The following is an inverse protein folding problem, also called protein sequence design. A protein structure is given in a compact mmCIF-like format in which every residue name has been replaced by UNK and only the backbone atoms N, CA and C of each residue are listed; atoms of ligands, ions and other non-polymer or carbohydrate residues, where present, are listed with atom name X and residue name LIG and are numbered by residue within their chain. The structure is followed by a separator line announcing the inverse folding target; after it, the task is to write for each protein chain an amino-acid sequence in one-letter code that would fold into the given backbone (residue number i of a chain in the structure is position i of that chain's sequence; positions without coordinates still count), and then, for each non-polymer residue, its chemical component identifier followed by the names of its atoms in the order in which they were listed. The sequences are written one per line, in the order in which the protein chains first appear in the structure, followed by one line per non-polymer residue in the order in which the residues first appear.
data_IF_114092967915
#
_entry.id   IF_114092967915
#
_cell.length_a   1.000
_cell.length_b   1.000
_cell.length_c   1.000
_cell.angle_alpha   90.00
_cell.angle_beta   90.00
_cell.angle_gamma   90.00
#
_symmetry.space_group_name_H-M   'P 1'
#
loop_
_entity.id
_entity.type
_entity.pdbx_description
1 polymer ?
#
# COMPACT_ATOMS: atom_id res chain seq x y z
N UNK A 1 15.86 33.72 -19.11
CA UNK A 1 14.62 33.14 -20.35
C UNK A 1 15.53 32.39 -21.27
N UNK A 2 15.26 31.22 -21.16
CA UNK A 2 15.65 30.27 -22.20
C UNK A 2 14.22 29.65 -22.34
N UNK A 3 14.12 29.50 -23.79
CA UNK A 3 12.77 28.70 -24.28
C UNK A 3 13.17 26.92 -23.99
N UNK A 4 12.40 26.12 -23.93
CA UNK A 4 12.54 24.55 -23.79
C UNK A 4 12.24 24.51 -25.31
N UNK A 5 12.61 23.88 -26.14
CA UNK A 5 12.36 23.10 -27.39
C UNK A 5 11.18 22.29 -27.36
N UNK A 6 10.27 22.45 -28.26
CA UNK A 6 8.93 21.67 -28.59
C UNK A 6 9.08 20.30 -28.72
N UNK A 7 9.20 19.12 -27.89
CA UNK A 7 8.97 17.70 -28.07
C UNK A 7 8.27 17.44 -29.28
N UNK A 8 8.17 17.30 -30.44
CA UNK A 8 6.79 16.91 -30.94
C UNK A 8 6.75 14.82 -30.94
N UNK A 9 5.38 15.21 -30.07
CA UNK A 9 5.06 13.50 -29.95
C UNK A 9 4.55 12.81 -30.86
N UNK A 10 5.23 12.63 -31.86
CA UNK A 10 4.79 11.70 -33.28
C UNK A 10 4.64 10.26 -32.82
N UNK A 11 3.98 9.42 -32.79
CA UNK A 11 4.01 7.64 -33.42
C UNK A 11 3.88 7.25 -32.65
N UNK A 12 3.03 7.04 -31.44
CA UNK A 12 2.42 5.97 -30.63
C UNK A 12 0.79 5.63 -31.04
N UNK A 13 0.83 4.86 -31.63
CA UNK A 13 -0.61 4.64 -32.25
C UNK A 13 -1.08 3.48 -31.15
N UNK A 14 -2.19 4.04 -30.28
CA UNK A 14 -2.61 3.25 -29.07
C UNK A 14 -3.76 2.03 -30.47
N UNK A 15 -3.46 1.08 -30.63
CA UNK A 15 -4.49 0.20 -30.57
C UNK A 15 -5.39 -0.02 -29.80
N UNK A 16 -6.42 0.27 -29.69
CA UNK A 16 -7.53 0.57 -28.54
C UNK A 16 -8.44 -1.09 -28.61
N UNK A 17 -7.52 -1.66 -27.46
CA UNK A 17 -8.35 -3.18 -27.54
C UNK A 17 -9.74 -2.75 -26.34
N UNK A 18 -10.65 -2.83 -27.07
CA UNK A 18 -12.04 -2.17 -26.12
C UNK A 18 -12.66 -3.41 -24.75
N UNK A 19 -11.44 -4.51 -24.96
CA UNK A 19 -11.29 -5.57 -23.87
C UNK A 19 -10.90 -4.82 -22.21
N UNK A 20 -10.12 -3.98 -22.46
CA UNK A 20 -9.62 -3.50 -20.98
C UNK A 20 -10.02 -2.62 -21.09
N UNK A 21 -11.26 -2.10 -21.16
CA UNK A 21 -11.83 -0.86 -20.49
C UNK A 21 -13.10 -1.29 -19.62
N UNK A 22 -13.17 -2.91 -19.87
CA UNK A 22 -14.66 -3.15 -18.98
C UNK A 22 -13.64 -3.86 -17.54
N UNK A 23 -12.66 -4.28 -17.63
CA UNK A 23 -11.61 -4.77 -17.00
C UNK A 23 -11.87 -3.53 -15.82
N UNK A 24 -11.52 -2.67 -15.99
CA UNK A 24 -10.74 -1.45 -15.26
C UNK A 24 -12.01 -0.95 -14.91
N UNK A 25 -13.43 -0.70 -15.50
CA UNK A 25 -14.13 -0.18 -14.75
C UNK A 25 -14.89 -1.32 -13.77
N UNK A 26 -14.89 -2.82 -13.77
CA UNK A 26 -15.16 -3.78 -13.11
C UNK A 26 -14.23 -3.67 -11.54
N UNK A 27 -12.85 -3.72 -11.98
CA UNK A 27 -11.55 -3.83 -10.89
C UNK A 27 -12.61 -2.35 -10.05
N UNK A 28 -12.44 -0.93 -10.15
CA UNK A 28 -12.55 -0.06 -10.01
C UNK A 28 -14.06 0.17 -9.11
N UNK A 29 -14.97 -0.37 -9.69
CA UNK A 29 -16.18 -0.73 -8.99
C UNK A 29 -16.11 -1.82 -7.68
N UNK A 30 -15.24 -2.71 -7.99
CA UNK A 30 -15.17 -3.82 -6.29
C UNK A 30 -14.33 -2.79 -5.38
N UNK A 31 -13.18 -2.05 -5.66
CA UNK A 31 -12.59 -1.34 -4.59
C UNK A 31 -13.66 -0.57 -4.16
N UNK A 32 -14.53 0.34 -5.12
CA UNK A 32 -15.16 1.60 -4.39
C UNK A 32 -16.08 0.76 -3.44
N UNK A 33 -16.74 -0.43 -4.29
CA UNK A 33 -17.53 -1.78 -3.27
C UNK A 33 -16.90 -1.52 -1.91
N UNK A 34 -15.76 -2.17 -1.92
CA UNK A 34 -15.10 -2.09 -0.85
C UNK A 34 -14.93 -1.34 0.23
N UNK A 35 -14.73 0.00 0.02
CA UNK A 35 -14.83 1.21 0.51
C UNK A 35 -15.83 1.66 1.24
N UNK A 36 -17.01 1.70 0.34
CA UNK A 36 -18.22 1.78 1.05
C UNK A 36 -18.58 1.23 1.77
N UNK A 37 -18.74 -0.33 1.56
CA UNK A 37 -18.88 -1.13 2.96
C UNK A 37 -18.06 -0.99 4.30
N UNK A 38 -17.22 -0.10 4.60
CA UNK A 38 -16.15 -0.32 5.96
C UNK A 38 -17.23 1.27 6.17
N UNK A 39 -18.07 1.68 6.37
CA UNK A 39 -18.37 3.32 7.27
C UNK A 39 -18.90 2.63 7.98
N UNK A 40 -18.66 3.25 9.35
CA UNK A 40 -18.70 2.83 10.92
C UNK A 40 -20.34 2.36 10.92
N UNK A 41 -20.71 1.34 11.01
CA UNK A 41 -22.21 1.10 11.57
C UNK A 41 -22.55 0.68 12.87
N UNK A 42 -22.00 2.22 13.33
CA UNK A 42 -22.68 2.13 14.76
C UNK A 42 -24.11 3.44 14.53
N UNK A 43 -25.18 2.41 14.60
CA UNK A 43 -26.18 2.78 15.16
C UNK A 43 -27.72 1.64 14.84
N UNK A 44 -28.23 0.87 15.81
CA UNK A 44 -29.20 0.32 15.74
C UNK A 44 -29.90 -1.03 14.96
N UNK A 45 -30.07 -1.66 16.01
CA UNK A 45 -30.44 -3.24 15.90
C UNK A 45 -31.92 -2.76 15.51
N UNK A 46 -32.83 -3.25 14.63
CA UNK A 46 -33.75 -4.14 14.48
C UNK A 46 -33.56 -5.18 14.18
N UNK A 47 -34.37 -6.35 14.94
CA UNK A 47 -34.59 -8.03 14.67
C UNK A 47 -34.42 -7.76 13.21
N UNK A 48 -33.45 -8.93 13.12
CA UNK A 48 -33.44 -9.19 11.64
C UNK A 48 -34.26 -10.19 10.95
N UNK A 49 -34.60 -10.89 10.22
CA UNK A 49 -35.47 -12.04 9.31
C UNK A 49 -34.51 -12.18 9.03
N UNK A 50 -34.39 -14.13 8.64
CA UNK A 50 -33.35 -14.66 8.91
C UNK A 50 -32.66 -14.50 7.35
N UNK A 51 -32.01 -14.72 7.10
CA UNK A 51 -31.44 -14.53 6.11
C UNK A 51 -30.87 -15.97 5.95
N UNK A 52 -31.38 -16.84 5.22
CA UNK A 52 -30.68 -17.94 4.83
C UNK A 52 -30.14 -18.26 3.40
N UNK A 53 -28.76 -18.44 3.71
CA UNK A 53 -28.16 -18.78 2.52
C UNK A 53 -28.22 -20.27 1.84
N UNK A 54 -29.11 -20.76 0.87
CA UNK A 54 -28.92 -22.23 0.57
C UNK A 54 -28.04 -22.41 -0.17
N UNK A 55 -27.13 -22.95 -0.23
CA UNK A 55 -26.62 -24.08 -1.00
C UNK A 55 -24.76 -23.90 -1.59
N UNK A 56 -24.19 -23.40 -0.10
CA UNK A 56 -22.86 -22.98 -0.76
C UNK A 56 -22.02 -24.00 0.12
N UNK A 57 -22.67 -24.59 0.69
CA UNK A 57 -21.11 -26.07 1.69
C UNK A 57 -22.09 -26.98 1.83
N UNK A 58 -21.51 -28.07 0.59
CA UNK A 58 -22.11 -29.64 0.54
C UNK A 58 -21.56 -30.10 1.85
N UNK A 59 -22.02 -30.17 3.11
CA UNK A 59 -21.95 -31.09 4.41
C UNK A 59 -22.53 -30.68 5.73
N UNK A 60 -23.21 -29.59 5.57
CA UNK A 60 -24.28 -28.78 7.24
C UNK A 60 -24.84 -29.58 7.58
N UNK A 61 -24.96 -30.55 7.71
CA UNK A 61 -25.70 -31.13 8.43
C UNK A 61 -25.19 -32.13 10.01
N UNK A 62 -25.03 -31.27 10.84
CA UNK A 62 -25.38 -31.57 12.44
C UNK A 62 -25.21 -30.87 13.00
N UNK A 63 -26.57 -30.02 14.18
CA UNK A 63 -27.23 -29.33 15.17
C UNK A 63 -25.89 -29.35 16.30
N UNK A 64 -24.61 -28.75 16.19
CA UNK A 64 -23.81 -28.59 17.33
C UNK A 64 -22.83 -27.23 16.86
N UNK A 65 -22.23 -26.52 17.74
CA UNK A 65 -21.34 -25.58 18.19
C UNK A 65 -20.56 -25.80 16.68
N UNK A 66 -19.95 -26.47 15.97
CA UNK A 66 -18.40 -27.22 15.21
C UNK A 66 -19.36 -25.54 13.66
N UNK A 67 -21.00 -25.62 13.57
CA UNK A 67 -21.21 -24.71 12.57
C UNK A 67 -20.95 -23.07 13.11
N UNK A 68 -21.05 -22.98 13.79
CA UNK A 68 -20.52 -21.22 14.15
C UNK A 68 -19.17 -21.21 14.55
N UNK A 69 -18.75 -22.35 15.02
CA UNK A 69 -17.06 -21.92 14.98
C UNK A 69 -16.65 -21.71 13.76
N UNK A 70 -16.99 -22.43 12.32
CA UNK A 70 -16.62 -22.26 11.16
C UNK A 70 -17.18 -20.82 10.54
N UNK A 71 -18.17 -20.31 10.68
CA UNK A 71 -18.69 -19.49 10.43
C UNK A 71 -17.51 -18.19 11.30
N UNK A 72 -17.07 -18.44 12.25
CA UNK A 72 -15.95 -17.16 13.11
C UNK A 72 -14.97 -17.79 12.49
N UNK A 73 -13.99 -18.18 12.16
CA UNK A 73 -12.97 -18.76 11.41
C UNK A 73 -12.59 -18.16 10.26
N UNK A 74 -13.95 -18.43 9.13
CA UNK A 74 -14.23 -18.28 7.89
C UNK A 74 -14.10 -16.34 7.48
N UNK A 75 -15.09 -15.83 8.90
CA UNK A 75 -15.08 -14.34 9.13
C UNK A 75 -13.82 -13.91 9.10
N UNK A 76 -13.17 -14.23 10.18
CA UNK A 76 -12.01 -14.00 10.50
C UNK A 76 -10.79 -14.05 9.55
N UNK A 77 -10.34 -15.06 8.78
CA UNK A 77 -9.82 -14.96 7.19
C UNK A 77 -10.09 -13.94 6.47
N UNK A 78 -11.37 -14.14 6.23
CA UNK A 78 -12.26 -13.38 5.25
C UNK A 78 -11.75 -11.68 5.38
N UNK A 79 -11.55 -11.04 7.08
CA UNK A 79 -10.97 -9.81 7.23
C UNK A 79 -9.70 -9.43 7.35
N UNK A 80 -8.78 -10.71 7.22
CA UNK A 80 -7.25 -10.80 7.20
C UNK A 80 -6.93 -10.67 5.88
N UNK A 81 -7.49 -11.10 4.71
CA UNK A 81 -7.45 -11.08 3.27
C UNK A 81 -6.63 -9.77 3.27
N UNK A 82 -7.37 -8.43 2.86
CA UNK A 82 -7.08 -7.13 2.71
C UNK A 82 -5.57 -6.46 3.24
N UNK A 83 -5.78 -6.97 4.73
CA UNK A 83 -4.51 -6.67 5.49
C UNK A 83 -3.13 -7.41 5.05
N UNK A 84 -3.50 -8.59 4.81
CA UNK A 84 -2.12 -9.69 4.00
C UNK A 84 -1.90 -8.74 2.67
N UNK A 85 -3.08 -8.69 1.86
CA UNK A 85 -2.66 -8.08 0.46
C UNK A 85 -1.76 -6.98 0.53
N UNK A 86 -2.64 -5.66 1.16
CA UNK A 86 -1.80 -4.42 1.69
C UNK A 86 -0.27 -4.68 1.74
N UNK A 87 0.28 -5.37 2.83
CA UNK A 87 1.65 -5.51 3.53
C UNK A 87 2.56 -5.87 2.01
N UNK A 88 1.96 -6.95 1.21
CA UNK A 88 2.96 -7.30 0.14
C UNK A 88 3.03 -6.46 -0.88
N UNK A 89 2.45 -4.96 -0.90
CA UNK A 89 2.36 -4.44 -1.95
C UNK A 89 2.97 -2.74 -1.41
N UNK A 90 3.44 -2.28 -2.02
CA UNK A 90 4.35 -0.84 -1.84
C UNK A 90 3.64 -0.05 -0.47
N UNK A 91 2.30 -0.28 0.10
CA UNK A 91 1.45 0.62 0.56
C UNK A 91 2.16 1.06 2.18
N UNK A 92 2.75 0.09 2.58
CA UNK A 92 3.31 0.27 4.00
C UNK A 92 4.49 1.46 3.63
N UNK A 93 5.57 1.18 2.65
CA UNK A 93 6.41 2.11 2.90
C UNK A 93 5.54 3.81 2.09
N UNK A 94 4.79 3.66 1.21
CA UNK A 94 4.05 4.87 1.34
C UNK A 94 3.05 5.77 2.59
N UNK A 95 2.30 5.00 3.37
CA UNK A 95 1.60 5.56 4.31
C UNK A 95 2.98 5.72 5.22
N UNK A 96 3.92 4.85 5.25
CA UNK A 96 4.58 5.59 6.29
C UNK A 96 5.76 7.07 6.37
N UNK A 97 5.64 6.80 5.02
CA UNK A 97 6.64 8.18 4.52
C UNK A 97 5.63 9.29 4.56
N UNK A 98 4.24 9.13 4.51
CA UNK A 98 2.95 10.31 4.16
C UNK A 98 2.62 10.70 5.68
N UNK A 99 3.06 9.46 6.98
CA UNK A 99 3.13 10.04 7.53
C UNK A 99 4.27 10.65 8.64
N UNK A 100 5.60 10.82 8.26
CA UNK A 100 6.28 11.25 8.54
C UNK A 100 6.26 12.43 7.94
N UNK A 101 6.01 12.97 6.81
CA UNK A 101 5.67 14.41 6.00
C UNK A 101 4.47 14.94 7.10
N UNK A 102 3.74 14.40 7.70
CA UNK A 102 2.62 15.11 8.23
C UNK A 102 3.49 15.56 9.67
N UNK A 103 4.17 14.53 10.41
CA UNK A 103 4.62 14.64 11.41
C UNK A 103 5.57 16.14 11.44
N UNK A 104 6.77 16.08 10.36
CA UNK A 104 7.80 16.66 10.06
C UNK A 104 7.16 18.31 9.71
N UNK A 105 5.84 18.10 9.03
CA UNK A 105 4.89 19.77 9.02
C UNK A 105 4.85 20.15 10.39
N UNK A 106 4.65 19.72 11.33
CA UNK A 106 4.30 19.98 12.54
C UNK A 106 2.85 19.99 12.23
N UNK A 107 1.83 19.30 11.73
CA UNK A 107 0.66 19.17 11.64
C UNK A 107 0.28 18.22 12.28
N UNK A 108 -0.55 18.30 12.97
CA UNK A 108 -1.30 17.23 14.15
C UNK A 108 -2.39 16.15 13.18
N UNK A 109 -3.16 17.27 12.54
CA UNK A 109 -4.83 16.84 11.99
C UNK A 109 -4.65 16.49 10.34
N UNK A 110 -3.78 18.05 10.04
CA UNK A 110 -3.90 17.96 8.24
C UNK A 110 -2.39 17.24 7.49
N UNK A 111 -2.47 16.75 6.54
CA UNK A 111 -4.38 16.21 5.64
C UNK A 111 -4.14 15.18 7.00
N UNK A 112 -5.69 14.78 6.61
CA UNK A 112 -6.30 13.38 7.63
C UNK A 112 -5.91 12.24 7.37
N UNK A 113 -6.10 11.02 8.19
CA UNK A 113 -5.66 9.92 7.72
C UNK A 113 -5.74 9.64 6.98
N UNK A 114 -7.46 9.45 6.55
CA UNK A 114 -8.30 9.22 5.59
C UNK A 114 -7.32 9.88 4.26
N UNK A 115 -7.40 10.56 4.09
CA UNK A 115 -6.66 11.28 2.86
C UNK A 115 -5.32 10.89 2.37
N UNK A 116 -4.27 10.54 3.42
CA UNK A 116 -3.17 9.95 3.50
C UNK A 116 -3.02 8.51 3.01
N UNK A 117 -4.18 7.57 3.44
CA UNK A 117 -4.00 6.04 2.84
C UNK A 117 -5.31 6.21 1.88
N UNK A 118 -5.87 7.40 1.47
CA UNK A 118 -6.81 7.34 -0.14
C UNK A 118 -5.69 7.53 -1.08
N UNK A 119 -4.28 8.40 -1.23
CA UNK A 119 -3.13 8.69 -1.43
C UNK A 119 -2.42 7.44 -1.83
N UNK A 120 -1.89 6.88 -0.48
CA UNK A 120 -0.96 5.51 -0.34
C UNK A 120 -1.52 4.66 -1.22
N UNK A 121 -3.21 4.59 -1.65
CA UNK A 121 -3.96 3.25 -2.31
C UNK A 121 -3.77 3.47 -3.56
N UNK A 122 -3.95 4.89 -3.91
CA UNK A 122 -3.88 5.68 -5.47
C UNK A 122 -2.45 5.31 -6.00
N UNK A 123 -1.53 5.64 -5.32
CA UNK A 123 0.14 5.34 -5.73
C UNK A 123 0.25 3.79 -5.60
N UNK A 124 -0.45 3.13 -4.57
CA UNK A 124 0.18 1.66 -4.68
C UNK A 124 -0.28 1.09 -5.91
N UNK A 125 -1.54 1.25 -6.39
CA UNK A 125 -2.36 0.69 -7.31
C UNK A 125 -1.57 1.43 -8.45
N UNK A 126 -1.33 2.34 -8.49
CA UNK A 126 -0.02 2.97 -10.29
C UNK A 126 1.08 1.99 -10.34
N UNK A 127 1.85 1.37 -9.17
CA UNK A 127 3.04 1.04 -8.90
C UNK A 127 2.64 -0.38 -9.33
N UNK A 128 1.70 -0.82 -8.69
CA UNK A 128 1.38 -2.66 -9.21
C UNK A 128 0.65 -3.16 -10.52
N UNK A 129 0.44 -2.11 -10.93
CA UNK A 129 -0.36 -2.10 -12.50
C UNK A 129 0.44 -3.02 -13.49
N UNK A 130 1.46 -2.88 -13.46
CA UNK A 130 2.81 -3.94 -14.49
C UNK A 130 1.98 -5.45 -13.90
N UNK A 131 2.51 -5.81 -12.04
CA UNK A 131 2.13 -7.14 -11.46
C UNK A 131 0.77 -7.33 -11.80
N UNK A 132 -0.53 -6.18 -11.71
CA UNK A 132 -1.61 -6.87 -11.86
C UNK A 132 -1.84 -7.47 -13.28
N UNK A 133 -1.15 -6.64 -14.48
CA UNK A 133 -1.05 -7.21 -15.59
C UNK A 133 -0.64 -8.53 -16.09
N UNK A 134 0.14 -8.58 -15.65
CA UNK A 134 1.37 -9.98 -15.40
C UNK A 134 0.34 -11.36 -15.04
N UNK A 135 -0.36 -10.76 -14.09
CA UNK A 135 -1.51 -11.50 -13.28
C UNK A 135 -2.71 -11.94 -13.80
N UNK A 136 -2.95 -11.05 -14.50
CA UNK A 136 -4.07 -10.76 -15.20
C UNK A 136 -3.86 -11.76 -16.72
N UNK A 137 -2.58 -11.40 -17.67
CA UNK A 137 -2.49 -12.21 -18.47
C UNK A 137 -1.96 -14.16 -18.53
N UNK A 138 -1.13 -14.41 -17.12
CA UNK A 138 -0.39 -15.39 -16.87
C UNK A 138 -1.79 -16.74 -16.31
N UNK A 139 -2.63 -15.56 -15.50
CA UNK A 139 -3.51 -16.42 -14.32
C UNK A 139 -5.09 -16.58 -14.87
N UNK A 140 -5.81 -14.94 -14.77
CA UNK A 140 -7.01 -14.87 -14.82
C UNK A 140 -7.75 -15.36 -16.31
N UNK A 141 -6.59 -14.71 -17.45
CA UNK A 141 -7.16 -15.15 -18.91
C UNK A 141 -7.15 -16.68 -19.06
N UNK A 142 -6.22 -17.18 -18.80
CA UNK A 142 -6.36 -19.17 -19.17
C UNK A 142 -7.28 -19.83 -18.05
N UNK A 143 -7.63 -19.25 -16.90
CA UNK A 143 -8.68 -19.19 -15.94
C UNK A 143 -10.35 -19.20 -16.53
N UNK A 144 -10.36 -17.62 -16.87
CA UNK A 144 -11.63 -17.58 -17.75
C UNK A 144 -11.77 -18.52 -19.29
N UNK A 145 -10.90 -18.82 -19.49
CA UNK A 145 -10.95 -19.51 -21.10
C UNK A 145 -11.31 -20.95 -20.48
N UNK A 146 -11.17 -21.47 -19.14
CA UNK A 146 -11.05 -22.95 -18.72
C UNK A 146 -10.15 -23.74 -19.01
N UNK A 147 -8.66 -23.04 -19.53
CA UNK A 147 -7.40 -23.75 -19.82
C UNK A 147 -6.85 -24.11 -18.35
N UNK A 148 -7.05 -23.93 -17.16
CA UNK A 148 -6.48 -24.41 -16.31
C UNK A 148 -7.51 -23.87 -14.64
N UNK A 149 -7.20 -24.82 -13.76
CA UNK A 149 -8.17 -24.82 -12.87
C UNK A 149 -7.82 -23.47 -11.35
N UNK A 150 -8.46 -23.24 -10.89
CA UNK A 150 -8.75 -22.24 -9.83
C UNK A 150 -7.25 -22.52 -8.91
N UNK A 151 -6.86 -23.76 -8.26
CA UNK A 151 -5.64 -23.48 -7.78
C UNK A 151 -4.31 -23.67 -8.58
N UNK A 152 -4.26 -23.99 -10.09
CA UNK A 152 -3.12 -23.08 -10.89
C UNK A 152 -3.37 -21.67 -11.02
N UNK A 153 -4.58 -21.26 -11.22
CA UNK A 153 -4.51 -20.00 -11.15
C UNK A 153 -3.54 -19.20 -10.27
N UNK A 154 -4.40 -19.83 -9.43
CA UNK A 154 -3.60 -19.21 -7.98
C UNK A 154 -2.37 -19.20 -7.71
N UNK A 155 -2.02 -20.17 -7.78
CA UNK A 155 -0.05 -19.80 -7.87
C UNK A 155 0.42 -19.43 -9.03
N UNK A 156 -0.17 -19.97 -10.67
CA UNK A 156 0.72 -18.61 -11.25
C UNK A 156 0.64 -17.35 -10.54
N UNK A 157 -0.69 -17.04 -9.96
CA UNK A 157 -0.63 -15.24 -9.47
C UNK A 157 0.60 -14.73 -8.44
N UNK A 158 0.88 -15.90 -7.57
CA UNK A 158 2.02 -15.81 -6.77
C UNK A 158 3.14 -15.29 -7.53
N UNK A 159 3.84 -15.82 -8.44
CA UNK A 159 4.82 -15.70 -9.09
C UNK A 159 5.31 -14.27 -9.97
N UNK A 160 4.47 -13.25 -10.21
CA UNK A 160 4.43 -11.85 -10.26
C UNK A 160 4.75 -11.18 -9.12
N UNK A 161 4.11 -11.90 -8.05
CA UNK A 161 3.56 -10.96 -6.92
C UNK A 161 5.27 -11.01 -6.08
N UNK A 162 5.76 -12.57 -6.24
CA UNK A 162 6.51 -12.97 -5.34
C UNK A 162 8.35 -12.06 -5.94
N UNK A 163 8.07 -11.75 -7.15
CA UNK A 163 9.18 -11.59 -8.03
C UNK A 163 9.32 -9.88 -7.90
N UNK A 164 7.69 -9.32 -7.86
CA UNK A 164 8.05 -7.94 -7.71
C UNK A 164 8.47 -7.98 -5.94
N UNK A 165 7.77 -8.58 -4.54
CA UNK A 165 8.61 -8.69 -3.80
C UNK A 165 10.37 -9.02 -3.59
N UNK A 166 10.66 -9.50 -4.01
CA UNK A 166 12.06 -9.98 -4.11
C UNK A 166 12.91 -9.18 -4.71
N UNK A 167 12.40 -8.35 -5.42
CA UNK A 167 13.37 -6.94 -6.38
C UNK A 167 13.42 -5.76 -5.20
N UNK A 168 12.85 -5.73 -4.55
CA UNK A 168 12.59 -4.45 -3.14
C UNK A 168 13.00 -5.00 -1.96
N UNK A 169 13.36 -6.58 -1.67
CA UNK A 169 13.63 -7.30 -0.12
C UNK A 169 15.24 -6.51 -0.35
N UNK A 170 15.79 -6.34 0.92
CA UNK A 170 17.13 -7.01 1.19
C UNK A 170 17.50 -8.29 1.36
N UNK A 171 18.86 -8.60 0.70
CA UNK A 171 19.31 -9.70 1.05
C UNK A 171 19.46 -10.11 2.52
N UNK A 172 19.63 -9.36 2.98
CA UNK A 172 19.65 -9.32 4.65
C UNK A 172 18.41 -9.50 5.11
N UNK A 173 17.75 -8.87 4.84
CA UNK A 173 16.30 -9.71 5.64
C UNK A 173 15.84 -10.95 5.01
N UNK A 174 16.25 -11.24 3.60
CA UNK A 174 16.05 -12.55 3.36
C UNK A 174 16.65 -13.72 3.91
N UNK A 175 17.77 -13.07 3.98
CA UNK A 175 19.18 -14.35 5.20
C UNK A 175 18.87 -14.73 6.45
N UNK A 176 18.10 -13.25 6.81
CA UNK A 176 17.58 -13.41 8.54
C UNK A 176 16.06 -14.31 8.77
N UNK A 177 15.30 -13.97 7.51
CA UNK A 177 14.20 -15.29 7.62
C UNK A 177 14.48 -16.56 6.86
N UNK A 178 15.43 -16.88 6.14
CA UNK A 178 16.17 -18.33 5.84
C UNK A 178 16.60 -19.04 7.04
N UNK A 179 17.28 -18.14 7.49
CA UNK A 179 17.91 -18.55 9.30
C UNK A 179 16.97 -18.85 10.43
N UNK A 180 15.95 -17.90 10.44
CA UNK A 180 14.74 -18.50 11.44
C UNK A 180 13.43 -19.76 10.98
N UNK A 181 13.88 -19.66 9.73
CA UNK A 181 12.78 -21.20 8.76
C UNK A 181 13.84 -22.15 8.96
N UNK A 182 15.02 -22.36 9.54
CA UNK A 182 15.93 -23.46 9.60
C UNK A 182 15.83 -23.85 7.66
N UNK A 183 15.82 -23.22 6.86
CA UNK A 183 15.70 -23.74 5.67
C UNK A 183 17.54 -23.62 5.10
N UNK A 184 17.82 -24.55 4.56
CA UNK A 184 19.07 -24.87 3.77
C UNK A 184 18.89 -23.45 2.37
N UNK A 185 19.92 -22.67 2.33
CA UNK A 185 20.39 -21.32 1.83
C UNK A 185 19.74 -21.78 0.38
N UNK A 186 18.84 -21.39 -0.39
CA UNK A 186 18.48 -21.72 -1.85
C UNK A 186 19.99 -21.07 -2.49
N UNK A 187 19.89 -21.87 -3.87
CA UNK A 187 20.94 -21.25 -4.91
C UNK A 187 20.63 -20.01 -5.70
N UNK A 188 19.20 -20.06 -5.73
CA UNK A 188 18.60 -18.73 -5.90
C UNK A 188 17.79 -18.12 -5.40
N UNK A 189 17.70 -16.85 -5.61
CA UNK A 189 16.43 -15.90 -4.55
C UNK A 189 15.05 -16.47 -4.79
N UNK A 190 14.51 -16.89 -6.16
CA UNK A 190 13.82 -16.80 -6.77
C UNK A 190 13.00 -18.59 -6.07
N UNK A 191 14.07 -18.90 -5.62
CA UNK A 191 13.52 -20.63 -4.93
C UNK A 191 12.87 -20.36 -3.61
N UNK A 192 13.31 -18.49 -2.99
CA UNK A 192 12.53 -19.22 -1.49
C UNK A 192 10.79 -19.35 -1.46
N UNK A 193 10.61 -19.84 -0.73
CA UNK A 193 9.04 -19.52 -0.36
C UNK A 193 8.20 -18.31 0.16
N UNK A 194 6.59 -17.95 -0.39
CA UNK A 194 6.48 -17.07 0.11
C UNK A 194 5.90 -16.73 1.47
N UNK A 195 6.15 -17.82 2.31
CA UNK A 195 6.38 -17.74 3.42
C UNK A 195 7.79 -17.59 4.28
N UNK A 196 8.76 -17.10 3.22
CA UNK A 196 10.27 -16.24 3.66
C UNK A 196 9.88 -14.85 2.86
N UNK A 197 9.78 -14.67 1.91
CA UNK A 197 9.50 -13.38 1.36
C UNK A 197 8.97 -12.42 1.73
N UNK A 198 7.41 -13.06 1.29
CA UNK A 198 7.01 -11.72 2.61
C UNK A 198 6.93 -11.15 3.62
N UNK A 199 7.42 -12.17 5.00
CA UNK A 199 8.21 -11.03 6.36
C UNK A 199 9.27 -10.13 5.79
N UNK A 200 10.36 -10.83 4.87
CA UNK A 200 11.53 -10.15 4.60
C UNK A 200 11.02 -8.24 3.89
N UNK A 201 10.08 -8.76 2.99
CA UNK A 201 9.72 -8.11 1.81
C UNK A 201 9.21 -7.05 3.08
N UNK A 202 8.03 -7.20 3.88
CA UNK A 202 7.74 -6.35 4.81
C UNK A 202 8.83 -5.40 5.79
N UNK A 203 9.75 -6.09 6.19
CA UNK A 203 10.45 -5.72 7.04
C UNK A 203 11.26 -4.69 6.38
N UNK A 204 11.81 -5.16 5.19
CA UNK A 204 12.55 -3.79 4.12
C UNK A 204 11.62 -3.01 3.52
N UNK A 205 10.45 -2.63 3.67
CA UNK A 205 9.69 -1.52 3.42
C UNK A 205 9.37 -1.20 4.26
N UNK A 206 9.05 -1.52 5.78
CA UNK A 206 9.20 -0.44 6.65
C UNK A 206 10.77 0.06 6.79
N UNK A 207 11.59 -0.72 6.91
CA UNK A 207 12.89 0.19 6.90
C UNK A 207 13.61 1.34 5.68
N UNK A 208 12.74 1.33 4.45
CA UNK A 208 12.56 1.68 3.47
C UNK A 208 11.49 3.17 3.79
N UNK A 209 10.89 2.86 4.40
CA UNK A 209 9.91 4.05 4.71
C UNK A 209 10.04 4.59 5.88
N UNK A 210 10.92 4.47 6.78
CA UNK A 210 11.36 4.88 8.32
C UNK A 210 12.88 5.70 7.82
N UNK A 211 13.78 5.21 6.22
CA UNK A 211 14.61 6.23 5.98
C UNK A 211 14.39 7.11 5.46
N UNK A 212 13.70 6.90 4.40
CA UNK A 212 12.93 7.82 3.97
C UNK A 212 12.52 9.00 4.77
N UNK A 213 11.28 9.00 5.26
CA UNK A 213 10.74 8.97 6.68
C UNK A 213 11.66 10.52 6.95
N UNK A 214 13.03 9.45 7.59
CA UNK A 214 13.94 10.17 8.82
C UNK A 214 15.03 11.34 7.52
N UNK A 215 14.79 11.17 6.48
CA UNK A 215 15.23 11.99 5.91
C UNK A 215 14.96 13.22 5.26
N UNK A 216 13.20 12.61 5.19
CA UNK A 216 12.50 14.10 5.09
C UNK A 216 12.48 14.69 6.20
N UNK A 217 12.49 14.51 7.35
CA UNK A 217 12.55 15.06 8.60
C UNK A 217 13.39 16.31 8.62
N UNK A 218 14.81 15.96 8.22
CA UNK A 218 16.11 16.59 8.90
C UNK A 218 15.59 18.20 8.26
N UNK A 219 15.42 18.92 6.93
CA UNK A 219 15.44 19.89 6.82
C UNK A 219 14.17 20.77 7.67
N UNK A 220 13.46 20.14 7.80
CA UNK A 220 12.07 20.50 8.90
C UNK A 220 12.85 20.53 10.35
N UNK A 221 13.36 19.63 10.84
CA UNK A 221 14.03 19.93 11.93
C UNK A 221 15.25 21.26 11.98
N UNK A 222 15.86 21.59 10.80
CA UNK A 222 16.89 22.67 11.11
C UNK A 222 15.77 23.58 11.41
N UNK A 223 14.40 24.00 10.72
CA UNK A 223 13.44 24.90 10.62
C UNK A 223 13.13 25.21 12.29
N UNK A 224 12.40 24.57 12.84
CA UNK A 224 12.75 23.50 13.92
C UNK A 224 13.56 24.70 15.02
N UNK A 225 14.82 24.39 14.80
CA UNK A 225 16.02 24.70 15.36
C UNK A 225 16.08 26.15 15.27
N UNK A 226 15.94 26.77 14.39
CA UNK A 226 16.44 28.10 14.00
C UNK A 226 15.71 28.89 14.32
N UNK A 227 13.65 28.77 14.13
CA UNK A 227 13.13 29.58 15.46
C UNK A 227 13.12 29.16 16.74
N UNK A 228 13.70 27.84 17.27
CA UNK A 228 13.79 28.04 19.12
C UNK A 228 14.70 29.11 18.98
N UNK A 229 16.06 29.11 18.23
CA UNK A 229 17.32 29.84 18.33
C UNK A 229 16.84 31.17 18.56
N UNK A 230 15.96 32.04 18.16
CA UNK A 230 15.39 33.11 17.27
C UNK A 230 14.32 33.63 18.89
N UNK A 231 13.47 32.57 18.94
CA UNK A 231 12.44 33.20 20.12
C UNK A 231 13.08 33.24 21.20
N UNK A 232 14.02 32.38 22.12
CA UNK A 232 15.13 32.15 23.04
C UNK A 232 15.46 33.40 23.01
N UNK A 233 16.30 33.90 21.73
CA UNK A 233 17.04 35.19 21.81
C UNK A 233 16.88 36.69 22.11
N UNK A 234 15.24 36.41 21.90
CA UNK A 234 14.28 37.22 22.15
C UNK A 234 13.39 37.73 23.16
N UNK A 235 13.77 36.60 24.14
CA UNK A 235 13.00 36.23 25.62
C UNK A 235 11.98 35.95 25.75
N UNK A 236 11.74 34.98 24.34
CA UNK A 236 9.67 35.08 24.74
C UNK A 236 9.96 33.61 24.66
N UNK A 237 10.29 32.98 26.25
CA UNK A 237 10.52 32.17 27.08
C UNK A 237 9.15 31.23 27.19
N UNK A 238 7.91 31.96 26.94
CA UNK A 238 6.90 31.52 27.30
C UNK A 238 5.99 30.61 25.83
N UNK A 239 6.41 31.24 24.64
CA UNK A 239 5.38 31.15 23.52
C UNK A 239 6.41 29.31 23.14
N UNK A 240 5.58 28.47 23.03
CA UNK A 240 6.29 27.32 22.17
C UNK A 240 6.60 27.65 20.69
N UNK A 241 7.67 27.52 20.66
CA UNK A 241 8.88 27.55 19.27
C UNK A 241 7.91 26.77 17.95
N UNK A 242 7.21 25.49 18.49
CA UNK A 242 6.35 25.08 17.21
C UNK A 242 4.94 25.95 16.83
N UNK A 243 4.58 26.92 17.20
CA UNK A 243 3.76 27.61 17.01
C UNK A 243 4.27 28.43 15.29
N UNK A 244 5.42 28.82 15.88
CA UNK A 244 6.09 30.02 14.58
C UNK A 244 6.99 28.97 13.67
N UNK A 245 7.24 28.04 14.35
CA UNK A 245 7.86 27.30 12.77
C UNK A 245 7.21 26.06 11.76
N UNK A 246 5.77 25.97 12.76
CA UNK A 246 4.65 25.29 11.57
C UNK A 246 3.98 26.13 10.62
N UNK A 247 3.99 27.58 10.36
CA UNK A 247 3.55 28.20 9.61
C UNK A 247 4.42 28.23 8.59
N UNK A 248 5.86 28.36 9.17
CA UNK A 248 7.37 28.20 8.14
C UNK A 248 7.60 27.56 7.15
N UNK A 249 7.23 26.37 8.16
CA UNK A 249 7.76 24.88 7.63
C UNK A 249 6.65 24.64 5.99
N UNK A 250 5.50 24.99 6.51
CA UNK A 250 3.99 24.39 5.71
C UNK A 250 4.24 26.08 4.49
N UNK A 251 4.74 26.95 4.59
CA UNK A 251 5.14 27.94 3.77
C UNK A 251 6.26 27.35 2.62
N UNK A 252 7.20 26.93 3.07
CA UNK A 252 8.72 26.22 2.68
C UNK A 252 8.04 25.48 1.86
N UNK A 253 7.39 24.51 2.16
CA UNK A 253 6.96 22.98 1.35
C UNK A 253 6.20 23.87 0.43
N UNK A 254 5.16 24.23 0.31
CA UNK A 254 4.75 24.75 -0.43
C UNK A 254 5.27 25.58 -1.99
N UNK A 255 6.19 26.60 -1.56
CA UNK A 255 7.07 27.30 -2.37
C UNK A 255 8.40 26.17 -3.35
N UNK A 256 8.51 25.22 -2.31
CA UNK A 256 9.31 24.27 -2.96
C UNK A 256 8.60 22.66 -4.10
N UNK A 257 7.61 23.01 -3.98
CA UNK A 257 6.47 21.92 -4.47
C UNK A 257 6.51 20.64 -4.16
N UNK A 258 6.53 20.99 -2.76
CA UNK A 258 7.63 19.32 -2.01
C UNK A 258 6.20 18.20 -2.13
N UNK A 259 5.14 18.17 -2.77
CA UNK A 259 3.93 17.31 -2.84
C UNK A 259 4.74 16.66 -4.42
N UNK A 260 5.11 17.36 -5.12
CA UNK A 260 5.17 16.82 -6.12
C UNK A 260 7.14 15.91 -6.33
N UNK A 261 7.89 16.64 -5.43
CA UNK A 261 8.98 16.52 -5.10
C UNK A 261 9.06 15.11 -4.29
N UNK A 262 8.06 14.96 -3.12
CA UNK A 262 8.17 13.46 -2.63
C UNK A 262 7.51 12.77 -3.27
N UNK A 263 6.23 12.40 -3.86
CA UNK A 263 5.84 11.36 -4.86
C UNK A 263 6.65 11.25 -5.96
N UNK A 264 7.34 12.21 -6.73
CA UNK A 264 7.92 11.76 -7.59
C UNK A 264 9.45 10.94 -7.00
N UNK A 265 9.98 11.52 -5.91
CA UNK A 265 10.85 10.47 -5.35
C UNK A 265 10.49 9.15 -4.69
N UNK A 266 9.41 9.06 -4.77
CA UNK A 266 9.01 7.83 -3.78
C UNK A 266 8.60 6.81 -4.98
N UNK A 267 8.06 7.39 -6.18
CA UNK A 267 7.82 6.87 -7.64
C UNK A 267 8.92 6.28 -8.23
N UNK A 268 10.05 6.69 -8.09
CA UNK A 268 11.36 6.64 -8.61
C UNK A 268 11.73 5.77 -7.83
N UNK A 269 12.01 5.18 -6.47
CA UNK A 269 12.54 4.64 -5.23
C UNK A 269 11.84 2.74 -5.63
N UNK A 270 11.01 2.80 -6.86
CA UNK A 270 9.94 1.65 -7.16
C UNK A 270 10.61 0.95 -8.47
N UNK A 271 11.33 2.69 -9.67
CA UNK A 271 11.55 1.96 -10.98
C UNK A 271 12.67 0.88 -11.30
#
# INVERSE_FOLDING_TARGET
MRAFPNLSFRGFSWRRSSRRRSFWRRACGLIVLLLVVGGPLWARSPAAPGFSLPGLLPGASAPGSSASWNIVVLLTLLTMIPAIVLSMTPFVRLIIVFHFLRQALGTQTAPSNQTLIGLSLILTFFLMQPVGAAIYTDAIVPLDEGHITMMTALDRSIVPMRHFMLKFAREKDLALFVELAHEPRPARPEDLGMRIVAPAYLLSELQAGFRIGAALFLPFLVIDLVTAAVTTSIGMMQLPPVIISTPLKILLFVVVDGWNLLVGSLMRSFS
#
